data_IF_216463193043
#
_entry.id   IF_216463193043
#
_cell.length_a   1.000
_cell.length_b   1.000
_cell.length_c   1.000
_cell.angle_alpha   90.00
_cell.angle_beta   90.00
_cell.angle_gamma   90.00
#
_symmetry.space_group_name_H-M   'P 1'
#
loop_
_entity.id
_entity.type
_entity.pdbx_description
1 polymer ?
#
# COMPACT_ATOMS: atom_id res chain seq x y z
N UNK A 1 -1.30 -23.95 -4.60
CA UNK A 1 -1.23 -22.83 -3.69
C UNK A 1 -2.01 -21.79 -3.59
N UNK A 2 -3.21 -21.89 -2.25
CA UNK A 2 -4.45 -21.12 -1.86
C UNK A 2 -3.98 -19.67 -1.79
N UNK A 3 -4.63 -18.83 -1.96
CA UNK A 3 -4.15 -17.44 -1.79
C UNK A 3 -4.84 -17.22 -0.42
N UNK A 4 -3.56 -16.83 0.48
CA UNK A 4 -3.42 -16.23 2.38
C UNK A 4 -4.30 -15.34 1.92
N UNK A 5 -5.97 -15.54 2.36
CA UNK A 5 -6.75 -14.98 2.35
C UNK A 5 -6.34 -13.20 3.68
N UNK A 6 -5.88 -12.26 3.13
CA UNK A 6 -5.27 -11.36 3.30
C UNK A 6 -6.74 -10.89 4.67
N UNK A 7 -5.90 -10.86 6.46
CA UNK A 7 -6.36 -9.78 6.98
C UNK A 7 -6.12 -8.55 6.46
N UNK A 8 -7.18 -7.97 5.59
CA UNK A 8 -6.93 -6.36 5.53
C UNK A 8 -7.64 -6.05 6.42
N UNK A 9 -6.57 -5.48 7.90
CA UNK A 9 -7.25 -4.97 8.67
C UNK A 9 -7.90 -3.77 8.01
N UNK A 10 -9.19 -3.58 8.86
CA UNK A 10 -10.64 -2.67 8.09
C UNK A 10 -9.96 -1.48 8.77
N UNK A 11 -10.69 -0.39 8.18
CA UNK A 11 -10.00 1.09 8.07
C UNK A 11 -9.69 1.85 9.74
N UNK A 12 -8.30 2.25 9.77
CA UNK A 12 -7.86 2.67 11.02
C UNK A 12 -8.30 4.16 11.31
N UNK A 13 -8.40 4.45 11.93
CA UNK A 13 -8.59 5.91 12.55
C UNK A 13 -7.41 6.32 12.88
N UNK A 14 -7.02 7.52 12.70
CA UNK A 14 -5.36 7.90 13.08
C UNK A 14 -5.82 8.95 14.58
N UNK A 15 -5.27 8.22 15.62
CA UNK A 15 -5.02 7.78 16.92
C UNK A 15 -5.37 9.51 17.36
N UNK A 16 -4.53 10.69 16.84
CA UNK A 16 -4.43 12.11 17.05
C UNK A 16 -5.14 12.73 15.83
N UNK A 17 -5.61 12.38 14.99
CA UNK A 17 -6.38 13.09 13.86
C UNK A 17 -7.89 12.29 13.23
N UNK A 18 -9.12 12.93 13.71
CA UNK A 18 -10.58 11.99 13.35
C UNK A 18 -10.86 12.97 12.43
N UNK A 19 -10.25 13.50 11.18
CA UNK A 19 -10.20 13.63 10.35
C UNK A 19 -9.68 13.17 9.08
N UNK A 20 -8.88 11.92 9.58
CA UNK A 20 -8.14 11.04 9.06
C UNK A 20 -8.25 9.89 8.86
N UNK A 21 -8.42 8.40 7.59
CA UNK A 21 -8.87 7.52 8.05
C UNK A 21 -7.77 7.07 7.13
N UNK A 22 -7.52 5.63 8.12
CA UNK A 22 -6.17 4.88 6.73
C UNK A 22 -6.98 3.96 6.22
N UNK A 23 -7.38 4.02 5.14
CA UNK A 23 -7.87 2.46 4.21
C UNK A 23 -7.50 1.45 4.25
N UNK A 24 -5.89 2.09 3.85
CA UNK A 24 -5.52 0.71 3.04
C UNK A 24 -3.63 0.48 4.61
N UNK A 25 -3.95 0.52 5.49
CA UNK A 25 -3.25 0.43 6.29
C UNK A 25 -2.36 -0.94 6.47
N UNK A 26 -0.94 -0.82 6.69
CA UNK A 26 -0.22 -1.92 7.11
C UNK A 26 0.98 -1.66 8.15
N UNK A 27 1.05 -2.18 9.13
CA UNK A 27 1.81 -1.76 10.47
C UNK A 27 2.55 -3.08 10.93
N UNK A 28 2.35 -4.12 10.07
CA UNK A 28 3.12 -5.37 10.79
C UNK A 28 4.20 -6.38 9.40
N UNK A 29 3.96 -5.51 8.39
CA UNK A 29 5.24 -5.77 7.21
C UNK A 29 5.92 -4.89 6.57
N UNK A 30 7.60 -4.92 6.68
CA UNK A 30 8.45 -4.35 5.63
C UNK A 30 7.73 -4.24 4.19
N UNK A 31 8.00 -2.88 3.44
CA UNK A 31 7.89 -2.83 2.05
C UNK A 31 8.44 -1.77 1.73
N UNK A 32 8.18 -1.41 0.72
CA UNK A 32 8.68 -0.25 -0.52
C UNK A 32 7.82 0.40 -1.20
N UNK A 33 8.23 1.38 -1.25
CA UNK A 33 7.17 2.31 -2.55
C UNK A 33 7.58 2.58 -4.26
N UNK A 34 6.86 2.29 -5.04
CA UNK A 34 7.43 1.98 -6.20
C UNK A 34 6.84 3.38 -6.88
N UNK A 35 7.14 4.48 -7.24
CA UNK A 35 6.54 5.12 -8.16
C UNK A 35 6.88 5.64 -9.34
N UNK A 36 5.82 5.73 -10.54
CA UNK A 36 5.93 6.20 -11.80
C UNK A 36 5.61 7.88 -11.50
N UNK A 37 6.18 8.37 -12.50
CA UNK A 37 5.55 9.84 -12.50
C UNK A 37 5.55 10.25 -13.76
N UNK A 38 4.61 10.67 -14.16
CA UNK A 38 4.02 11.05 -15.37
C UNK A 38 4.05 12.97 -15.46
N UNK A 39 4.05 13.32 -16.82
CA UNK A 39 3.30 14.46 -17.01
C UNK A 39 1.97 14.90 -16.16
N UNK A 40 0.81 14.39 -16.16
CA UNK A 40 -0.38 14.18 -16.32
C UNK A 40 -0.93 13.67 -14.73
N UNK A 41 -0.09 12.22 -14.21
CA UNK A 41 -0.34 11.40 -12.90
C UNK A 41 0.78 11.13 -12.19
N UNK A 42 0.65 10.81 -11.13
CA UNK A 42 1.86 9.88 -10.26
C UNK A 42 0.88 8.63 -9.78
N UNK A 43 1.23 7.51 -10.22
CA UNK A 43 0.86 5.81 -9.88
C UNK A 43 1.98 5.69 -8.68
N UNK A 44 1.40 5.39 -7.63
CA UNK A 44 2.19 4.67 -6.64
C UNK A 44 1.53 3.36 -6.11
N UNK A 45 2.79 2.50 -5.73
CA UNK A 45 2.54 1.03 -5.50
C UNK A 45 3.65 0.84 -4.16
N UNK A 46 2.82 0.16 -3.12
CA UNK A 46 3.26 0.06 -2.14
C UNK A 46 3.42 -1.43 -2.21
N UNK A 47 4.71 -2.00 -2.04
CA UNK A 47 4.92 -3.33 -1.93
C UNK A 47 5.47 -4.18 -0.79
N UNK A 48 5.44 -4.83 -0.35
CA UNK A 48 5.66 -5.95 1.27
C UNK A 48 6.19 -6.80 1.09
N UNK A 49 7.70 -6.84 1.50
CA UNK A 49 8.71 -8.24 1.49
C UNK A 49 8.22 -9.45 2.48
N UNK A 50 8.87 -10.15 2.33
CA UNK A 50 8.42 -11.30 3.26
C UNK A 50 9.55 -10.86 4.32
N UNK A 51 9.16 -11.79 5.39
CA UNK A 51 9.68 -11.32 6.92
C UNK A 51 11.00 -12.59 6.64
N UNK A 52 11.69 -12.16 7.85
CA UNK A 52 13.14 -13.13 7.84
C UNK A 52 12.86 -14.73 8.11
N UNK A 53 11.82 -14.70 8.30
CA UNK A 53 11.08 -16.23 8.80
C UNK A 53 10.19 -16.64 7.56
N UNK A 54 10.05 -15.69 6.50
CA UNK A 54 9.03 -16.62 5.43
C UNK A 54 10.41 -16.76 4.33
N UNK A 55 9.84 -17.29 3.18
CA UNK A 55 10.41 -17.87 2.11
C UNK A 55 10.70 -16.37 1.29
N UNK A 56 12.35 -16.39 1.09
CA UNK A 56 12.77 -14.88 0.27
C UNK A 56 12.68 -15.29 -1.45
N UNK A 57 12.08 -16.37 -1.67
CA UNK A 57 11.98 -16.78 -2.77
C UNK A 57 10.06 -16.19 -3.27
N UNK A 58 9.63 -15.93 -2.37
CA UNK A 58 8.20 -15.23 -2.83
C UNK A 58 8.00 -14.14 -3.38
N UNK A 59 9.30 -13.04 -3.30
CA UNK A 59 9.73 -11.98 -3.73
C UNK A 59 8.59 -10.61 -3.33
N UNK A 60 8.82 -9.40 -3.61
CA UNK A 60 7.62 -8.42 -3.18
C UNK A 60 5.98 -8.64 -3.71
N UNK A 61 5.23 -8.22 -2.52
CA UNK A 61 3.80 -9.08 -3.09
C UNK A 61 3.30 -7.42 -3.15
N UNK A 62 2.16 -6.91 -4.24
CA UNK A 62 1.68 -5.42 -3.64
C UNK A 62 0.79 -5.50 -3.08
N UNK A 63 0.81 -4.53 -2.14
CA UNK A 63 0.04 -4.12 -0.76
C UNK A 63 -1.42 -2.99 -1.59
N UNK A 64 -1.04 -2.50 -1.41
CA UNK A 64 -1.48 -1.15 -1.76
C UNK A 64 -1.57 -0.48 -2.88
N UNK A 65 -1.95 0.32 -3.99
CA UNK A 65 -2.23 1.09 -4.94
C UNK A 65 -2.92 2.26 -5.26
N UNK A 66 -2.15 3.31 -5.59
CA UNK A 66 -3.38 4.51 -5.74
C UNK A 66 -2.50 5.62 -6.76
N UNK A 67 -3.64 6.11 -7.60
CA UNK A 67 -3.43 7.33 -8.77
C UNK A 67 -3.52 8.86 -8.36
N UNK A 68 -2.36 9.40 -8.45
CA UNK A 68 -2.65 11.17 -8.52
C UNK A 68 -2.69 11.58 -9.90
N UNK A 69 -3.81 12.07 -10.11
CA UNK A 69 -3.88 13.07 -11.31
C UNK A 69 -3.50 13.73 -10.81
N UNK A 70 -2.48 14.55 -11.32
CA UNK A 70 -1.30 16.08 -11.07
C UNK A 70 -2.59 17.49 -11.75
N UNK A 71 -3.48 16.91 -12.63
CA UNK A 71 -4.03 17.85 -12.93
C UNK A 71 -5.43 18.74 -11.75
N UNK A 72 -5.97 17.81 -11.67
CA UNK A 72 -7.63 17.48 -10.76
C UNK A 72 -6.93 17.59 -9.32
N UNK A 73 -5.61 17.34 -8.73
CA UNK A 73 -4.99 16.88 -7.39
C UNK A 73 -5.88 15.98 -7.02
N UNK A 74 -6.48 15.01 -7.98
CA UNK A 74 -8.10 13.56 -7.43
C UNK A 74 -6.90 12.24 -6.93
N UNK A 75 -6.85 11.86 -5.71
CA UNK A 75 -6.46 10.53 -5.53
C UNK A 75 -7.87 9.39 -6.35
N UNK A 76 -6.99 8.63 -7.13
CA UNK A 76 -7.68 7.42 -7.53
C UNK A 76 -7.43 6.09 -7.20
#
# INVERSE_FOLDING_TARGET
>A
MAPVLREMQGPVRFETRNDLMLESYCDDRHGFLRFEVSPSEIACEYLTVPRPHESWRAGPMLWDRFRLDRKTKTLT
#
